data_IF_913682038945
#
_entry.id   IF_913682038945
#
_cell.length_a   1.000
_cell.length_b   1.000
_cell.length_c   1.000
_cell.angle_alpha   90.00
_cell.angle_beta   90.00
_cell.angle_gamma   90.00
#
_symmetry.space_group_name_H-M   'P 1'
#
loop_
_entity.id
_entity.type
_entity.pdbx_description
1 polymer ?
#
# COMPACT_ATOMS: atom_id res chain seq x y z
N UNK A 1 30.73 16.18 10.26
CA UNK A 1 31.97 14.68 9.58
C UNK A 1 31.26 13.76 10.18
N UNK A 2 31.00 13.65 12.06
CA UNK A 2 30.57 12.36 12.14
C UNK A 2 29.04 12.62 12.11
N UNK A 3 28.01 13.43 12.94
CA UNK A 3 26.99 13.69 12.66
C UNK A 3 26.11 13.79 11.42
N UNK A 4 26.95 14.48 10.15
CA UNK A 4 26.26 14.21 9.27
C UNK A 4 26.06 12.99 8.39
N UNK A 5 27.17 12.34 8.96
CA UNK A 5 27.00 10.79 8.19
C UNK A 5 25.80 10.26 9.11
N UNK A 6 25.83 10.50 10.09
CA UNK A 6 24.61 9.59 11.00
C UNK A 6 22.87 10.14 10.32
N UNK A 7 22.81 11.29 10.40
CA UNK A 7 21.88 12.06 9.63
C UNK A 7 21.27 11.21 8.34
N UNK A 8 22.71 11.16 7.32
CA UNK A 8 22.59 11.02 6.54
C UNK A 8 21.62 9.09 6.22
N UNK A 9 22.26 8.71 7.36
CA UNK A 9 22.19 7.17 7.26
C UNK A 9 20.48 6.77 7.79
N UNK A 10 20.48 7.69 8.93
CA UNK A 10 18.70 8.06 9.47
C UNK A 10 17.90 8.42 8.52
N UNK A 11 18.44 9.13 7.69
CA UNK A 11 17.38 10.00 6.31
C UNK A 11 17.30 8.43 5.54
N UNK A 12 18.23 8.10 4.84
CA UNK A 12 18.26 6.89 3.60
C UNK A 12 17.55 5.35 4.67
N UNK A 13 17.30 5.23 5.54
CA UNK A 13 16.97 4.08 6.81
C UNK A 13 15.59 4.53 6.87
N UNK A 14 14.77 5.72 6.76
CA UNK A 14 13.29 6.56 7.15
C UNK A 14 13.02 5.91 5.46
N UNK A 15 13.62 6.52 4.06
CA UNK A 15 12.96 6.03 2.83
C UNK A 15 12.63 5.32 2.28
N UNK A 16 14.12 3.88 3.16
CA UNK A 16 14.19 2.55 2.58
C UNK A 16 12.49 1.70 3.64
N UNK A 17 12.52 2.10 4.92
CA UNK A 17 11.27 1.90 5.41
C UNK A 17 9.82 2.55 4.69
N UNK A 18 10.03 3.42 4.29
CA UNK A 18 8.51 3.93 3.80
C UNK A 18 7.90 3.21 2.31
N UNK A 19 9.46 3.15 1.49
CA UNK A 19 9.49 2.36 0.20
C UNK A 19 8.91 0.66 0.60
N UNK A 20 9.31 0.45 1.57
CA UNK A 20 8.99 -1.10 1.38
C UNK A 20 7.90 -1.48 2.32
N UNK A 21 7.43 -0.33 3.10
CA UNK A 21 5.93 -0.16 4.09
C UNK A 21 4.89 0.14 2.65
N UNK A 22 4.93 0.95 1.65
CA UNK A 22 4.45 1.13 0.73
C UNK A 22 4.49 -0.13 -0.25
N UNK A 23 5.24 -0.67 -0.51
CA UNK A 23 5.26 -1.56 -1.42
C UNK A 23 4.35 -2.57 -1.01
N UNK A 24 4.38 -2.70 0.50
CA UNK A 24 3.72 -4.46 0.94
C UNK A 24 2.22 -3.87 1.05
N UNK A 25 2.06 -2.49 1.40
CA UNK A 25 0.33 -2.14 1.57
C UNK A 25 -0.04 -2.57 -0.60
N UNK A 26 1.03 -2.37 -1.16
CA UNK A 26 0.54 -1.75 -2.65
C UNK A 26 0.31 -3.72 -2.64
N UNK A 27 0.69 -4.18 -2.24
CA UNK A 27 0.51 -5.98 -2.75
C UNK A 27 -0.63 -6.30 -2.09
N UNK A 28 -0.37 -5.88 -1.31
CA UNK A 28 -1.45 -6.54 -0.17
C UNK A 28 -2.78 -5.91 -0.84
N UNK A 29 -3.13 -4.78 -1.39
CA UNK A 29 -4.02 -4.00 -1.87
C UNK A 29 -4.74 -5.02 -3.14
N UNK A 30 -3.46 -5.38 -3.69
CA UNK A 30 -3.97 -6.16 -5.52
C UNK A 30 -3.94 -7.56 -5.09
N UNK A 31 -3.62 -8.14 -3.61
CA UNK A 31 -4.14 -9.64 -3.26
C UNK A 31 -5.47 -9.30 -2.94
N UNK A 32 -6.08 -8.22 -2.69
CA UNK A 32 -7.60 -8.23 -1.79
C UNK A 32 -8.32 -8.22 -3.37
N UNK A 33 -8.22 -7.25 -3.77
CA UNK A 33 -9.18 -7.25 -5.14
C UNK A 33 -9.05 -8.73 -6.13
N UNK A 34 -8.08 -9.37 -5.88
CA UNK A 34 -7.86 -10.78 -6.42
C UNK A 34 -8.80 -11.89 -5.38
N UNK A 35 -8.54 -11.78 -4.22
CA UNK A 35 -9.39 -12.70 -3.41
C UNK A 35 -11.37 -11.96 -4.02
N UNK A 36 -11.65 -10.88 -3.83
CA UNK A 36 -13.14 -10.10 -4.06
C UNK A 36 -13.35 -11.29 -5.46
N UNK A 37 -12.47 -11.01 -6.72
CA UNK A 37 -12.83 -11.32 -7.60
C UNK A 37 -13.07 -13.17 -7.33
N UNK A 38 -12.51 -13.64 -6.77
CA UNK A 38 -11.96 -15.06 -6.68
C UNK A 38 -13.38 -15.65 -5.34
N UNK A 39 -14.37 -14.15 -4.60
CA UNK A 39 -15.07 -14.85 -3.79
C UNK A 39 -16.22 -15.26 -4.30
N UNK A 40 -17.01 -15.23 -5.46
CA UNK A 40 -17.75 -15.74 -6.09
C UNK A 40 -18.70 -15.51 -5.05
N UNK A 41 -19.96 -16.23 -5.09
CA UNK A 41 -21.32 -16.11 -4.11
C UNK A 41 -21.04 -16.09 -2.94
N UNK A 42 -20.20 -16.88 -2.28
CA UNK A 42 -19.42 -15.99 -0.67
C UNK A 42 -19.64 -14.78 -0.16
N UNK A 43 -19.85 -13.88 -0.99
CA UNK A 43 -19.63 -12.28 -0.65
C UNK A 43 -20.71 -11.52 -1.34
N UNK A 44 -21.71 -10.89 -0.99
CA UNK A 44 -22.56 -9.81 -1.50
C UNK A 44 -21.96 -8.77 -2.60
N UNK A 45 -22.64 -8.44 -3.83
CA UNK A 45 -21.84 -7.49 -4.97
C UNK A 45 -21.85 -6.85 -3.66
N UNK A 46 -22.87 -5.78 -3.17
CA UNK A 46 -22.55 -4.73 -2.61
C UNK A 46 -21.24 -4.50 -1.50
N UNK A 47 -20.86 -5.77 -0.49
CA UNK A 47 -19.75 -6.17 0.21
C UNK A 47 -18.33 -5.73 -0.68
N UNK A 48 -18.28 -6.39 -2.01
CA UNK A 48 -17.33 -6.94 -2.72
C UNK A 48 -17.45 -5.52 -3.79
N UNK A 49 -17.73 -4.85 -3.86
CA UNK A 49 -18.07 -3.53 -4.81
C UNK A 49 -17.28 -2.27 -3.43
N UNK A 50 -17.52 -2.23 -1.91
CA UNK A 50 -17.41 -1.66 -0.76
C UNK A 50 -15.76 -1.30 -1.13
N UNK A 51 -15.84 -2.94 -1.40
CA UNK A 51 -14.26 -3.11 -0.77
C UNK A 51 -13.07 -2.80 -1.57
N UNK A 52 -13.19 -3.04 -2.81
CA UNK A 52 -13.00 -2.49 -4.12
C UNK A 52 -12.47 -1.66 -4.55
N UNK A 53 -13.97 -0.23 -3.87
CA UNK A 53 -13.62 1.51 -4.14
C UNK A 53 -12.34 1.65 -2.76
N UNK A 54 -12.35 1.13 -1.92
CA UNK A 54 -11.47 0.83 -0.41
C UNK A 54 -10.08 1.04 -1.33
N UNK A 55 -10.31 -0.05 -2.07
CA UNK A 55 -9.01 -0.63 -2.35
C UNK A 55 -8.33 0.21 -3.87
N UNK A 56 -8.87 0.74 -4.19
CA UNK A 56 -9.08 2.09 -5.30
C UNK A 56 -8.37 3.03 -4.84
N UNK A 57 -9.29 3.32 -4.05
CA UNK A 57 -9.49 4.98 -3.05
C UNK A 57 -7.74 4.88 -2.18
N UNK A 58 -7.07 3.67 -1.48
CA UNK A 58 -5.91 3.31 -1.54
C UNK A 58 -4.79 3.32 -2.15
N UNK A 59 -4.86 2.58 -3.58
CA UNK A 59 -4.58 3.07 -4.26
C UNK A 59 -3.87 4.32 -5.00
N UNK A 60 -5.15 4.99 -5.45
CA UNK A 60 -4.84 6.39 -5.70
C UNK A 60 -4.45 6.98 -4.68
N UNK A 61 -4.55 6.93 -3.16
CA UNK A 61 -3.62 7.79 -2.37
C UNK A 61 -2.12 7.04 -2.71
N UNK A 62 -1.97 6.52 -2.51
CA UNK A 62 -0.35 5.68 -2.89
C UNK A 62 0.11 6.56 -4.06
N UNK A 63 -0.19 6.24 -4.84
CA UNK A 63 0.14 7.19 -5.84
C UNK A 63 0.15 8.58 -6.25
N UNK A 64 -0.62 9.30 -5.40
CA UNK A 64 -0.39 10.70 -5.07
C UNK A 64 0.61 11.08 -4.36
N UNK A 65 1.09 10.24 -3.42
CA UNK A 65 1.77 10.23 -2.27
C UNK A 65 3.30 9.84 -2.60
N UNK A 66 3.34 9.36 -3.82
CA UNK A 66 4.80 8.93 -4.63
C UNK A 66 5.31 10.60 -4.39
N UNK A 67 6.67 9.67 -3.35
CA UNK A 67 8.16 10.25 -2.76
C UNK A 67 8.64 11.74 -3.53
#
# INVERSE_FOLDING_TARGET
>A
MLAEAERYKEEDDRQRERVAARNQLESYLFGVKQALDEAGDKLCEQDKDAARRECDAALQWLDNNTL
#
